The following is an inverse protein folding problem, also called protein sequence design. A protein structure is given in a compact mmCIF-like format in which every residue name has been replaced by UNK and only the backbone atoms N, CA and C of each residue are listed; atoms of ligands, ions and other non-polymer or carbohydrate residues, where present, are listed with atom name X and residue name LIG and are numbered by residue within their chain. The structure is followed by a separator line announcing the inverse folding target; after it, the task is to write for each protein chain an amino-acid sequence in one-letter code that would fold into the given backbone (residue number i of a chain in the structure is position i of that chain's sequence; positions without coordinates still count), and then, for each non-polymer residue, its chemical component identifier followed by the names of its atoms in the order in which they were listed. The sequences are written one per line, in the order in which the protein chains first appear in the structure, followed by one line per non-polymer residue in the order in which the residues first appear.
data_IF_400822334451
#
_entry.id   IF_400822334451
#
_cell.length_a   1.000
_cell.length_b   1.000
_cell.length_c   1.000
_cell.angle_alpha   90.00
_cell.angle_beta   90.00
_cell.angle_gamma   90.00
#
_symmetry.space_group_name_H-M   'P 1'
#
loop_
_entity.id
_entity.type
_entity.pdbx_description
1 polymer ?
#
# COMPACT_ATOMS: atom_id res chain seq x y z
N UNK A 1 -13.99 3.56 -4.25
CA UNK A 1 -13.30 2.10 -3.56
C UNK A 1 -12.26 2.68 -2.68
N UNK A 2 -11.99 2.36 -1.29
CA UNK A 2 -10.91 2.82 -0.67
C UNK A 2 -9.78 2.33 -0.76
N UNK A 3 -8.82 3.15 -1.49
CA UNK A 3 -7.67 2.83 -1.21
C UNK A 3 -6.38 3.17 -0.98
N UNK A 4 -5.88 2.20 0.19
CA UNK A 4 -4.82 2.80 0.55
C UNK A 4 -3.47 2.13 0.68
N UNK A 5 -2.34 2.98 0.80
CA UNK A 5 -0.73 2.76 -0.15
C UNK A 5 -0.02 2.81 1.29
N UNK A 6 1.10 1.76 1.16
CA UNK A 6 2.12 1.82 1.86
C UNK A 6 3.67 1.52 1.75
N UNK A 7 4.57 2.66 1.51
CA UNK A 7 6.08 2.55 1.34
C UNK A 7 6.47 2.15 2.14
N UNK A 8 6.99 0.96 2.63
CA UNK A 8 7.51 0.52 3.89
C UNK A 8 9.03 0.76 4.03
N UNK A 9 9.68 0.86 3.09
CA UNK A 9 11.69 1.09 2.83
C UNK A 9 11.46 2.98 2.84
N UNK A 10 11.16 3.81 2.85
CA UNK A 10 11.96 5.14 2.40
C UNK A 10 10.81 6.00 2.74
N UNK A 11 11.09 7.49 3.43
CA UNK A 11 10.47 8.73 3.60
C UNK A 11 10.29 9.03 2.10
N UNK A 12 11.08 8.72 0.86
CA UNK A 12 10.38 9.22 -0.30
C UNK A 12 9.90 8.57 -0.82
N UNK A 13 8.54 8.13 -1.13
CA UNK A 13 7.61 7.18 -1.81
C UNK A 13 8.44 7.10 -3.19
N UNK A 14 8.04 5.38 -3.61
CA UNK A 14 8.50 4.38 -5.03
C UNK A 14 7.59 5.22 -5.22
N UNK A 15 8.03 5.52 -6.71
CA UNK A 15 7.47 5.69 -8.29
C UNK A 15 6.27 4.59 -8.94
N UNK A 16 6.61 3.44 -8.13
CA UNK A 16 5.20 2.61 -8.42
C UNK A 16 4.09 2.82 -7.58
N UNK A 17 4.39 3.29 -6.41
CA UNK A 17 3.10 3.42 -5.71
C UNK A 17 2.79 4.50 -6.05
N UNK A 18 3.46 5.76 -6.50
CA UNK A 18 2.98 7.00 -7.14
C UNK A 18 2.40 7.39 -8.11
N UNK A 19 2.46 6.02 -9.28
CA UNK A 19 1.99 5.38 -10.26
C UNK A 19 0.68 4.78 -10.49
N UNK A 20 0.43 4.09 -9.23
CA UNK A 20 -0.57 3.28 -8.26
C UNK A 20 -1.68 4.48 -7.74
N UNK A 21 -1.29 5.41 -7.77
CA UNK A 21 -1.76 6.41 -6.61
C UNK A 21 -2.69 7.42 -7.84
N UNK A 22 -2.24 8.08 -8.74
CA UNK A 22 -2.37 8.39 -9.61
C UNK A 22 -3.13 7.86 -10.59
N UNK A 23 -3.25 6.65 -10.70
CA UNK A 23 -4.25 6.02 -11.30
C UNK A 23 -5.58 5.74 -10.77
N UNK A 24 -5.43 5.41 -9.46
CA UNK A 24 -7.07 4.92 -8.70
C UNK A 24 -7.33 6.51 -8.71
N UNK A 25 -6.54 7.52 -8.33
CA UNK A 25 -7.33 8.81 -8.42
C UNK A 25 -7.68 9.38 -9.66
N UNK A 26 -7.47 8.69 -10.97
CA UNK A 26 -8.04 9.07 -12.26
C UNK A 26 -9.30 8.48 -12.42
N UNK A 27 -9.67 7.47 -11.44
CA UNK A 27 -11.11 6.37 -11.74
C UNK A 27 -11.78 7.01 -10.60
N UNK A 28 -11.56 8.36 -10.08
CA UNK A 28 -12.46 8.70 -8.71
C UNK A 28 -12.55 7.78 -7.26
N UNK A 29 -11.26 7.12 -7.13
CA UNK A 29 -11.24 6.26 -5.68
C UNK A 29 -10.61 7.37 -4.69
N UNK A 30 -10.70 6.77 -3.46
CA UNK A 30 -10.32 7.27 -2.46
C UNK A 30 -9.18 6.32 -2.33
N UNK A 31 -8.10 7.80 -2.52
CA UNK A 31 -6.68 6.78 -2.20
C UNK A 31 -5.67 7.83 -1.46
N UNK A 32 -4.96 7.36 -0.18
CA UNK A 32 -4.55 7.71 0.83
C UNK A 32 -3.10 6.94 1.63
N UNK A 33 -2.72 7.27 2.13
CA UNK A 33 -1.35 6.55 3.01
C UNK A 33 -2.71 5.89 4.07
N UNK A 34 -2.13 4.51 3.78
CA UNK A 34 -2.83 4.01 5.20
C UNK A 34 -2.39 3.90 7.05
N UNK A 35 -3.60 4.40 7.42
CA UNK A 35 -3.29 4.49 9.04
C UNK A 35 -4.24 3.46 9.70
N UNK A 36 -3.59 2.46 10.53
CA UNK A 36 -4.09 1.21 11.24
C UNK A 36 -5.29 1.44 12.00
N UNK A 37 -5.22 2.88 12.78
CA UNK A 37 -6.08 3.13 13.04
C UNK A 37 -7.75 3.33 12.68
N UNK A 38 -7.60 4.23 11.38
CA UNK A 38 -8.91 4.33 11.01
C UNK A 38 -9.21 3.70 9.58
N UNK A 39 -7.78 2.71 9.17
CA UNK A 39 -7.82 1.84 7.45
C UNK A 39 -8.33 0.62 8.07
N UNK A 40 -8.36 0.00 9.49
CA UNK A 40 -7.81 -1.52 9.03
C UNK A 40 -9.12 -2.22 8.63
N UNK A 41 -10.78 -1.77 9.23
CA UNK A 41 -11.80 -2.62 8.85
C UNK A 41 -12.66 -2.17 7.31
N UNK A 42 -12.25 -0.77 6.71
CA UNK A 42 -12.96 -0.73 5.30
C UNK A 42 -11.97 -0.49 4.38
N UNK A 43 -10.75 -0.73 4.33
CA UNK A 43 -9.78 -0.59 3.27
C UNK A 43 -10.62 -1.53 2.27
N UNK A 44 -10.76 -1.07 1.46
CA UNK A 44 -11.06 -2.41 -0.13
C UNK A 44 -10.31 -2.71 -0.53
N UNK A 45 -8.76 -2.14 -0.90
CA UNK A 45 -7.35 -2.53 -1.46
C UNK A 45 -6.01 -1.74 -0.60
N UNK A 46 -5.15 -2.49 -0.87
CA UNK A 46 -3.95 -2.39 0.05
C UNK A 46 -2.85 -2.38 -1.16
N UNK A 47 -2.45 -1.85 -0.96
CA UNK A 47 -0.57 -1.79 -1.77
C UNK A 47 0.60 -1.20 -0.92
N UNK A 48 0.86 -2.20 -0.62
CA UNK A 48 2.40 -2.19 -0.22
C UNK A 48 3.44 -2.44 -1.43
N UNK A 49 4.42 -1.31 -1.14
CA UNK A 49 6.00 -1.35 -1.84
C UNK A 49 6.90 -1.45 -0.77
N UNK A 50 7.47 -2.24 -1.01
CA UNK A 50 8.84 -2.66 -0.13
C UNK A 50 9.94 -3.22 -1.36
N UNK A 51 11.11 -2.13 -1.45
CA UNK A 51 12.34 -2.58 -2.32
C UNK A 51 13.10 -3.55 -1.55
N UNK A 52 13.55 -3.08 -0.65
CA UNK A 52 14.89 -3.00 0.40
C UNK A 52 14.19 -4.34 1.43
N UNK A 53 15.33 -5.74 1.08
CA UNK A 53 14.78 -6.95 2.52
C UNK A 53 15.13 -6.82 3.65
N UNK A 54 16.40 -4.97 4.08
CA UNK A 54 16.31 -4.94 5.31
C UNK A 54 16.09 -4.72 6.51
N UNK A 55 14.61 -4.01 5.91
CA UNK A 55 13.48 -3.37 6.42
C UNK A 55 12.58 -4.37 7.04
N UNK A 56 12.06 -4.20 8.56
CA UNK A 56 10.98 -5.47 8.88
C UNK A 56 9.48 -5.22 7.95
N UNK A 57 9.57 -6.08 8.25
CA UNK A 57 7.80 -6.62 7.24
C UNK A 57 6.88 -5.69 8.45
N UNK A 58 5.54 -5.10 7.63
CA UNK A 58 4.53 -4.38 8.19
C UNK A 58 3.93 -5.69 9.18
N UNK A 59 3.05 -5.48 10.12
CA UNK A 59 2.39 -6.31 10.74
C UNK A 59 0.94 -5.89 10.77
N UNK A 60 0.65 -4.48 10.35
CA UNK A 60 -0.67 -4.19 10.89
C UNK A 60 -1.66 -4.06 8.95
N UNK A 61 -1.51 -5.19 8.80
CA UNK A 61 -2.36 -5.41 7.62
C UNK A 61 -4.10 -5.53 7.76
N UNK A 62 -5.07 -4.53 6.73
CA UNK A 62 -6.08 -4.58 6.84
C UNK A 62 -6.66 -5.38 6.97
N UNK A 63 -7.98 -5.81 7.22
CA UNK A 63 -8.54 -7.19 7.47
C UNK A 63 -9.71 -6.99 6.55
N UNK A 64 -9.80 -8.09 5.32
CA UNK A 64 -10.47 -8.32 4.40
C UNK A 64 -10.33 -7.62 2.78
N UNK A 65 -9.22 -6.73 2.95
CA UNK A 65 -9.20 -5.82 2.18
C UNK A 65 -8.00 -6.28 0.81
N UNK A 66 -8.11 -6.19 -0.59
CA UNK A 66 -7.10 -6.99 -1.25
C UNK A 66 -5.67 -6.42 -0.94
N UNK A 67 -4.97 -7.30 -0.91
CA UNK A 67 -3.40 -7.11 -0.69
C UNK A 67 -2.62 -7.58 -1.60
N UNK A 68 -2.44 -5.74 -1.92
CA UNK A 68 -1.17 -6.35 -3.42
C UNK A 68 0.27 -5.91 -3.05
N UNK A 69 1.28 -6.63 -2.95
CA UNK A 69 2.76 -6.38 -2.73
C UNK A 69 3.82 -6.41 -3.62
N UNK A 70 4.45 -5.59 -3.77
CA UNK A 70 5.64 -5.55 -4.83
C UNK A 70 7.14 -4.79 -4.21
N UNK A 71 8.09 -5.75 -5.05
CA UNK A 71 9.53 -5.15 -4.71
C UNK A 71 10.52 -6.26 -4.16
N UNK A 72 9.76 -7.25 -3.31
CA UNK A 72 10.28 -8.51 -2.59
C UNK A 72 10.50 -9.57 -3.42
N UNK A 73 12.04 -9.14 -4.19
CA UNK A 73 12.54 -10.82 -4.79
C UNK A 73 12.26 -12.02 -4.14
N UNK A 74 11.43 -11.96 -3.57
CA UNK A 74 11.03 -13.64 -2.63
C UNK A 74 9.38 -14.16 -2.72
N UNK A 75 8.81 -12.99 -3.28
CA UNK A 75 7.05 -13.36 -3.74
C UNK A 75 6.94 -12.98 -5.00
N UNK A 76 7.01 -13.70 -6.17
CA UNK A 76 6.34 -13.71 -7.50
C UNK A 76 5.38 -14.70 -7.61
#
# INVERSE_FOLDING_TARGET
MKVRLLANDSKIPNIAIMKISSYHKSLGDDVNWYDPMFDMYDTDIFYESKIFTFSPDFNYYPVGAKIFRGGDRNRC
#
